data_IF_513873977198
#
_entry.id   IF_513873977198
#
_cell.length_a   1.000
_cell.length_b   1.000
_cell.length_c   1.000
_cell.angle_alpha   90.00
_cell.angle_beta   90.00
_cell.angle_gamma   90.00
#
_symmetry.space_group_name_H-M   'P 1'
#
loop_
_entity.id
_entity.type
_entity.pdbx_description
1 polymer ?
#
# COMPACT_ATOMS: atom_id res chain seq x y z
N UNK A 1 47.16 11.33 -22.42
CA UNK A 1 48.00 12.28 -22.92
C UNK A 1 48.01 12.09 -24.19
N UNK A 2 48.04 13.12 -24.88
CA UNK A 2 48.06 14.86 -24.60
C UNK A 2 46.57 15.02 -25.75
N UNK A 3 46.09 16.39 -25.82
CA UNK A 3 45.77 17.59 -25.06
C UNK A 3 44.80 18.09 -25.72
N UNK A 4 44.04 19.10 -24.50
CA UNK A 4 43.40 20.19 -24.82
C UNK A 4 44.38 21.60 -25.79
N UNK A 5 43.34 22.20 -26.14
CA UNK A 5 43.41 24.00 -25.94
C UNK A 5 42.52 24.60 -27.27
N UNK A 6 42.07 25.52 -26.95
CA UNK A 6 41.83 26.48 -26.30
C UNK A 6 41.44 27.62 -27.14
N UNK A 7 40.30 28.51 -26.76
CA UNK A 7 39.85 30.22 -27.23
C UNK A 7 39.84 30.70 -28.09
N UNK A 8 38.73 30.72 -28.43
CA UNK A 8 38.14 32.46 -28.56
C UNK A 8 38.68 33.30 -29.82
N UNK A 9 38.37 34.18 -30.69
CA UNK A 9 38.37 35.40 -31.65
C UNK A 9 39.65 35.79 -31.85
N UNK A 10 39.10 36.20 -33.21
CA UNK A 10 39.49 38.10 -33.78
C UNK A 10 39.32 38.44 -34.74
N UNK A 11 37.63 39.42 -35.05
CA UNK A 11 37.70 40.36 -35.73
C UNK A 11 38.17 40.59 -37.15
N UNK A 12 37.52 40.80 -37.91
CA UNK A 12 36.90 41.93 -39.10
C UNK A 12 37.60 41.85 -40.69
N UNK A 13 36.83 42.20 -41.90
CA UNK A 13 36.46 43.24 -42.66
C UNK A 13 35.50 42.96 -43.34
N UNK A 14 34.86 43.55 -44.11
CA UNK A 14 35.09 44.95 -44.46
C UNK A 14 34.23 45.33 -45.62
N UNK A 15 33.09 46.47 -46.22
CA UNK A 15 32.62 47.23 -47.37
C UNK A 15 31.89 45.84 -47.97
N UNK A 16 30.95 46.95 -48.80
CA UNK A 16 30.82 48.04 -49.02
C UNK A 16 29.23 48.57 -49.17
N UNK A 17 28.76 49.68 -48.97
CA UNK A 17 27.82 50.47 -49.06
C UNK A 17 27.32 50.64 -50.86
N UNK A 18 25.95 50.49 -51.54
CA UNK A 18 25.62 51.67 -52.40
C UNK A 18 23.96 51.22 -52.27
N UNK A 19 23.20 52.15 -51.84
CA UNK A 19 22.37 53.10 -52.14
C UNK A 19 21.31 52.27 -53.48
N UNK A 20 20.33 52.23 -53.65
CA UNK A 20 18.76 53.18 -54.17
C UNK A 20 17.52 52.60 -53.34
N UNK A 21 16.67 53.56 -53.73
CA UNK A 21 15.99 53.98 -53.12
C UNK A 21 13.88 53.22 -53.80
N UNK A 22 13.51 53.05 -52.82
CA UNK A 22 11.87 52.76 -53.51
C UNK A 22 10.96 53.19 -52.16
N UNK A 23 10.35 54.04 -52.05
CA UNK A 23 8.84 53.92 -51.13
C UNK A 23 7.97 53.82 -51.67
N UNK A 24 7.23 52.57 -51.17
CA UNK A 24 5.83 52.12 -51.49
C UNK A 24 4.97 51.78 -49.99
N UNK A 25 3.78 52.73 -50.09
CA UNK A 25 3.13 52.45 -49.08
C UNK A 25 3.14 51.27 -48.03
N UNK A 26 3.23 52.50 -46.79
CA UNK A 26 2.87 51.46 -45.49
C UNK A 26 1.50 51.44 -45.29
N UNK A 27 1.02 50.31 -45.87
CA UNK A 27 -0.94 49.63 -45.18
C UNK A 27 -0.56 49.35 -43.76
N UNK A 28 -1.46 50.00 -43.29
CA UNK A 28 -1.34 50.07 -41.63
C UNK A 28 -2.31 48.31 -41.51
N UNK A 29 -1.57 47.49 -41.15
CA UNK A 29 -2.21 46.06 -40.67
C UNK A 29 -2.36 46.49 -39.09
N UNK A 30 -3.56 46.77 -39.57
CA UNK A 30 -4.40 46.65 -38.11
C UNK A 30 -5.19 45.14 -37.85
N UNK A 31 -4.41 44.28 -36.60
CA UNK A 31 -4.64 43.15 -36.06
C UNK A 31 -6.16 43.50 -35.81
N UNK A 32 -7.07 42.69 -35.93
CA UNK A 32 -8.48 42.35 -36.37
C UNK A 32 -8.48 41.89 -34.51
N UNK A 33 -8.57 42.55 -33.46
CA UNK A 33 -8.79 41.84 -31.93
C UNK A 33 -10.73 41.70 -32.01
N UNK A 34 -10.78 40.52 -32.46
CA UNK A 34 -12.27 39.83 -32.21
C UNK A 34 -12.21 39.75 -30.38
N UNK A 35 -12.82 39.97 -29.68
CA UNK A 35 -13.41 39.55 -28.09
C UNK A 35 -13.57 37.98 -28.13
N UNK A 36 -12.21 37.85 -27.09
CA UNK A 36 -12.55 36.35 -27.02
C UNK A 36 -13.27 36.02 -25.82
N UNK A 37 -14.53 35.12 -26.81
CA UNK A 37 -15.41 34.72 -25.46
C UNK A 37 -15.06 33.87 -24.41
N UNK A 38 -15.15 33.99 -23.29
CA UNK A 38 -14.67 33.68 -22.18
C UNK A 38 -15.63 32.54 -21.19
N UNK A 39 -16.09 31.25 -22.34
CA UNK A 39 -17.11 31.06 -21.88
C UNK A 39 -16.46 29.48 -21.71
N UNK A 40 -15.53 30.05 -21.03
CA UNK A 40 -15.26 27.99 -20.51
C UNK A 40 -15.32 28.25 -19.00
N UNK A 41 -16.63 27.85 -18.48
CA UNK A 41 -16.97 27.83 -17.20
C UNK A 41 -15.52 26.51 -17.00
N UNK A 42 -14.94 26.49 -15.53
CA UNK A 42 -14.02 25.79 -15.42
C UNK A 42 -14.60 24.58 -14.74
N UNK A 43 -14.27 23.66 -14.94
CA UNK A 43 -14.78 22.46 -14.42
C UNK A 43 -15.55 22.42 -13.10
N UNK A 44 -16.30 22.14 -12.98
CA UNK A 44 -16.50 22.04 -11.25
C UNK A 44 -15.35 20.89 -10.70
N UNK A 45 -15.17 21.33 -9.81
CA UNK A 45 -14.16 20.32 -8.78
C UNK A 45 -14.73 19.65 -8.25
N UNK A 46 -14.99 18.11 -8.44
CA UNK A 46 -15.41 17.13 -7.42
C UNK A 46 -15.62 17.88 -6.43
N UNK A 47 -16.39 17.50 -4.87
CA UNK A 47 -16.23 17.96 -3.87
C UNK A 47 -14.80 16.75 -3.24
N UNK A 48 -13.71 17.22 -2.78
CA UNK A 48 -12.96 15.86 -1.76
C UNK A 48 -13.32 15.49 -1.04
N UNK A 49 -12.95 14.64 -0.54
CA UNK A 49 -12.88 13.39 0.44
C UNK A 49 -13.03 14.63 1.63
N UNK A 50 -14.29 14.62 2.73
CA UNK A 50 -14.67 14.97 3.96
C UNK A 50 -14.05 14.50 4.65
N UNK A 51 -12.95 15.28 5.45
CA UNK A 51 -11.60 14.81 6.65
C UNK A 51 -12.99 14.61 7.92
N UNK A 52 -12.27 13.53 8.74
CA UNK A 52 -12.55 13.10 9.58
C UNK A 52 -11.74 13.45 11.21
N UNK A 53 -12.76 13.66 12.05
CA UNK A 53 -12.18 14.61 13.34
C UNK A 53 -12.09 13.46 14.30
N UNK A 54 -11.30 13.85 15.14
CA UNK A 54 -11.64 13.40 16.53
C UNK A 54 -10.53 13.78 17.34
N UNK A 55 -11.29 14.44 19.27
CA UNK A 55 -10.56 14.98 20.10
C UNK A 55 -9.38 13.80 20.43
N UNK A 56 -9.29 12.91 20.70
CA UNK A 56 -8.66 11.87 21.51
C UNK A 56 -7.49 11.16 21.27
N UNK A 57 -8.44 10.49 20.14
CA UNK A 57 -7.70 9.44 19.30
C UNK A 57 -7.70 8.95 17.98
N UNK A 58 -7.35 8.08 16.80
CA UNK A 58 -7.21 8.02 15.63
C UNK A 58 -7.08 6.87 15.07
N UNK A 59 -7.59 5.74 14.64
CA UNK A 59 -6.96 4.29 14.37
C UNK A 59 -7.65 4.79 12.57
N UNK A 60 -6.31 4.56 11.97
CA UNK A 60 -7.09 4.33 10.56
C UNK A 60 -6.19 3.16 9.74
N UNK A 61 -6.86 2.26 9.22
CA UNK A 61 -6.43 0.94 8.62
C UNK A 61 -7.53 0.74 7.40
N UNK A 62 -7.11 -0.17 6.17
CA UNK A 62 -7.77 -0.52 5.16
C UNK A 62 -9.29 -1.03 5.56
N UNK A 63 -9.55 -1.12 6.70
CA UNK A 63 -10.68 -2.18 7.05
C UNK A 63 -11.43 -1.00 7.86
N UNK A 64 -12.31 -0.77 7.90
CA UNK A 64 -13.46 0.40 9.11
C UNK A 64 -13.10 -1.09 10.45
N UNK A 65 -13.79 -2.63 10.56
CA UNK A 65 -13.61 -3.45 11.85
C UNK A 65 -12.55 -3.43 12.34
N UNK A 66 -11.05 -3.58 11.85
CA UNK A 66 -9.47 -3.67 12.22
C UNK A 66 -9.84 -2.43 12.84
N UNK A 67 -10.00 -0.65 12.20
CA UNK A 67 -9.68 0.83 12.99
C UNK A 67 -10.77 0.20 14.03
N UNK A 68 -11.89 -0.22 14.30
CA UNK A 68 -12.61 -0.09 15.52
C UNK A 68 -12.36 -1.36 16.75
N UNK A 69 -11.77 -2.37 16.49
CA UNK A 69 -10.41 -3.34 17.06
C UNK A 69 -9.37 -2.32 17.92
N UNK A 70 -9.01 -1.44 17.13
CA UNK A 70 -7.40 -0.59 17.81
C UNK A 70 -8.25 0.79 18.95
N UNK A 71 -9.81 1.31 17.81
CA UNK A 71 -10.43 2.67 19.35
C UNK A 71 -10.87 1.87 20.24
N UNK A 72 -11.15 0.95 20.27
CA UNK A 72 -11.39 0.08 21.47
C UNK A 72 -10.41 0.03 22.79
N UNK A 73 -9.07 -0.34 22.24
CA UNK A 73 -8.29 -0.32 22.88
C UNK A 73 -8.11 0.93 23.63
N UNK A 74 -7.84 1.90 22.79
CA UNK A 74 -7.71 3.69 22.71
C UNK A 74 -8.96 3.83 23.95
N UNK A 75 -10.44 3.46 23.96
CA UNK A 75 -11.59 3.24 24.64
C UNK A 75 -11.11 2.75 26.15
N UNK A 76 -10.51 1.44 26.11
CA UNK A 76 -9.91 0.97 27.33
C UNK A 76 -9.10 1.55 28.16
N UNK A 77 -8.82 2.55 27.56
CA UNK A 77 -7.78 3.20 28.34
C UNK A 77 -6.06 2.96 27.79
N UNK A 78 -5.78 1.66 26.81
CA UNK A 78 -4.79 1.71 26.18
C UNK A 78 -4.18 2.47 25.07
N UNK A 79 -2.49 2.77 25.03
CA UNK A 79 -1.99 3.48 24.51
C UNK A 79 -2.07 3.30 22.84
N UNK A 80 -1.50 4.04 22.25
CA UNK A 80 -1.29 3.73 20.22
C UNK A 80 -0.61 3.04 19.95
N UNK A 81 0.02 2.05 20.93
CA UNK A 81 0.65 0.58 20.54
C UNK A 81 0.07 -0.59 21.06
N UNK A 82 -0.60 -0.34 21.78
CA UNK A 82 -1.95 -1.27 22.04
C UNK A 82 -3.22 -1.41 21.24
N UNK A 83 -3.54 0.00 20.58
CA UNK A 83 -3.98 0.23 19.71
C UNK A 83 -3.95 -0.29 17.90
N UNK A 84 -2.35 -0.30 18.02
CA UNK A 84 -2.27 -0.89 16.82
C UNK A 84 -1.49 -2.48 16.97
N UNK A 85 -1.51 -2.79 17.91
CA UNK A 85 -1.30 -4.40 18.05
C UNK A 85 -2.62 -5.02 17.26
N UNK A 86 -3.71 -4.17 18.15
CA UNK A 86 -5.43 -4.91 17.95
C UNK A 86 -5.64 -4.86 16.76
N UNK A 87 -5.33 -3.71 15.80
CA UNK A 87 -5.51 -3.37 14.52
C UNK A 87 -4.81 -4.34 13.76
N UNK A 88 -3.59 -4.51 13.97
CA UNK A 88 -2.68 -5.64 13.13
C UNK A 88 -3.23 -7.19 13.46
N UNK A 89 -4.10 -7.73 14.38
CA UNK A 89 -4.46 -8.71 14.41
C UNK A 89 -5.87 -8.85 13.69
N UNK A 90 -6.54 -7.62 14.30
CA UNK A 90 -7.61 -7.79 13.15
C UNK A 90 -7.79 -7.72 11.66
N UNK A 91 -7.09 -7.01 11.21
CA UNK A 91 -6.32 -7.05 9.58
C UNK A 91 -6.24 -8.76 9.24
N UNK A 92 -5.35 -9.47 10.16
CA UNK A 92 -5.37 -10.47 9.65
C UNK A 92 -6.58 -11.59 9.56
N UNK A 93 -7.09 -11.00 9.88
CA UNK A 93 -8.54 -11.48 10.14
C UNK A 93 -9.68 -11.43 9.39
N UNK A 94 -9.73 -9.56 8.89
CA UNK A 94 -10.94 -9.08 8.12
C UNK A 94 -10.73 -8.79 7.14
N UNK A 95 -8.91 -8.45 6.56
CA UNK A 95 -8.18 -8.25 5.26
C UNK A 95 -7.35 -9.65 4.55
N UNK A 96 -7.29 -10.70 4.67
CA UNK A 96 -6.70 -11.51 4.07
C UNK A 96 -5.24 -11.37 2.81
N UNK A 97 -5.97 -10.45 2.20
CA UNK A 97 -5.19 -10.08 1.08
C UNK A 97 -3.49 -9.33 1.39
N UNK A 98 -3.37 -9.02 3.09
CA UNK A 98 -2.51 -8.08 3.38
C UNK A 98 -2.46 -8.07 4.74
N UNK A 99 -3.25 -7.75 5.30
CA UNK A 99 -3.35 -8.37 7.09
C UNK A 99 -2.60 -9.86 7.19
N UNK A 100 -1.74 -10.00 8.20
CA UNK A 100 -1.58 -11.45 8.21
C UNK A 100 -1.18 -12.09 9.59
N UNK A 101 -0.52 -13.18 9.84
CA UNK A 101 0.20 -13.53 10.87
C UNK A 101 1.03 -14.51 9.94
N UNK A 102 0.97 -14.70 9.14
CA UNK A 102 2.37 -15.56 8.07
C UNK A 102 2.93 -14.86 7.01
N UNK A 103 3.16 -13.84 7.54
CA UNK A 103 4.11 -12.60 6.74
C UNK A 103 4.79 -11.81 7.94
N UNK A 104 5.40 -10.71 7.41
CA UNK A 104 5.89 -9.91 8.62
C UNK A 104 6.17 -8.25 8.05
N UNK A 105 6.70 -7.43 8.01
CA UNK A 105 6.74 -5.97 8.36
C UNK A 105 7.58 -5.39 9.41
N UNK A 106 7.12 -3.71 9.40
CA UNK A 106 7.57 -2.75 10.40
C UNK A 106 7.19 -1.82 11.03
N UNK A 107 6.97 -1.63 12.26
CA UNK A 107 6.37 -0.93 13.22
C UNK A 107 7.42 0.42 13.41
N UNK A 108 6.57 1.85 13.11
CA UNK A 108 7.84 3.00 13.47
C UNK A 108 7.04 3.57 15.02
N UNK A 109 7.38 3.91 15.90
CA UNK A 109 7.01 4.28 17.39
C UNK A 109 7.39 5.67 17.85
N UNK A 110 6.89 6.27 17.36
CA UNK A 110 7.31 7.50 18.33
C UNK A 110 6.54 8.09 19.80
N UNK A 111 7.68 8.06 20.75
CA UNK A 111 7.17 8.52 21.94
C UNK A 111 6.79 9.72 22.61
N UNK A 112 5.57 9.94 23.42
CA UNK A 112 5.18 10.91 24.17
C UNK A 112 6.70 12.21 24.24
N UNK A 113 7.70 11.59 25.09
CA UNK A 113 9.39 12.58 24.83
C UNK A 113 9.68 12.93 23.63
N UNK A 114 9.47 12.39 22.58
CA UNK A 114 9.67 12.87 20.85
C UNK A 114 10.85 11.67 20.83
N UNK A 115 10.99 11.02 21.42
CA UNK A 115 11.69 9.28 21.10
C UNK A 115 11.26 8.89 19.93
N UNK A 116 12.17 8.18 18.78
CA UNK A 116 11.52 7.22 18.01
C UNK A 116 12.12 5.73 17.96
N UNK A 117 11.18 5.02 17.79
CA UNK A 117 11.99 3.25 17.70
C UNK A 117 11.42 2.78 16.68
N UNK A 118 11.75 1.66 15.92
CA UNK A 118 11.03 0.85 15.35
C UNK A 118 11.31 -0.59 15.18
N UNK A 119 10.53 -1.61 15.48
CA UNK A 119 10.65 -3.37 15.44
C UNK A 119 10.51 -3.41 13.80
N UNK A 120 11.90 -3.94 13.43
CA UNK A 120 11.50 -4.89 12.08
C UNK A 120 11.40 -6.10 12.79
N UNK A 121 9.83 -6.64 11.49
CA UNK A 121 9.63 -8.11 12.17
C UNK A 121 9.38 -8.57 10.87
N UNK A 122 10.19 -8.29 9.42
CA UNK A 122 9.92 -8.87 8.31
C UNK A 122 10.85 -9.98 8.58
N UNK A 123 9.97 -10.82 7.22
CA UNK A 123 10.48 -12.57 7.23
C UNK A 123 11.79 -12.33 6.83
N UNK A 124 12.33 -13.66 7.54
CA UNK A 124 13.72 -14.11 7.07
C UNK A 124 13.94 -14.96 6.42
N UNK A 125 14.76 -15.64 5.28
CA UNK A 125 14.81 -16.52 4.72
C UNK A 125 15.21 -18.05 5.63
N UNK A 126 14.65 -18.99 5.14
CA UNK A 126 14.51 -20.10 6.06
C UNK A 126 16.02 -20.36 6.22
N UNK A 127 16.29 -21.18 7.29
CA UNK A 127 18.13 -21.29 7.45
C UNK A 127 18.27 -22.67 6.11
N UNK A 128 17.50 -23.50 5.42
CA UNK A 128 17.97 -24.63 4.85
C UNK A 128 18.17 -23.32 2.95
N UNK A 129 17.97 -21.83 2.92
CA UNK A 129 17.67 -21.18 2.10
C UNK A 129 19.04 -20.86 0.96
N UNK A 130 18.96 -21.18 0.01
CA UNK A 130 20.01 -21.28 -0.57
C UNK A 130 20.12 -20.08 -1.79
N UNK A 131 21.22 -19.74 -2.43
CA UNK A 131 20.92 -18.48 -3.66
C UNK A 131 20.21 -19.14 -4.58
N UNK A 132 20.46 -20.55 -5.41
CA UNK A 132 20.02 -20.82 -6.23
C UNK A 132 18.73 -21.79 -5.69
N UNK A 133 18.18 -21.67 -4.72
CA UNK A 133 16.94 -22.37 -4.67
C UNK A 133 15.47 -21.94 -5.19
N UNK A 134 15.70 -20.73 -6.27
CA UNK A 134 14.60 -20.09 -7.71
C UNK A 134 15.15 -20.81 -8.93
N UNK A 135 16.24 -20.97 -9.04
CA UNK A 135 17.06 -21.86 -10.18
C UNK A 135 16.62 -23.17 -10.43
N UNK A 136 16.52 -23.34 -12.12
CA UNK A 136 16.36 -24.56 -12.82
C UNK A 136 17.67 -25.29 -12.50
N UNK A 137 17.15 -26.46 -13.77
CA UNK A 137 19.29 -27.10 -13.89
C UNK A 137 19.80 -26.11 -14.69
N UNK A 138 19.43 -25.45 -15.72
CA UNK A 138 20.17 -24.82 -16.47
C UNK A 138 20.54 -22.82 -15.75
N UNK A 139 20.45 -23.02 -14.57
CA UNK A 139 20.35 -21.74 -14.01
C UNK A 139 19.44 -20.64 -14.39
N UNK A 140 18.57 -20.80 -14.78
CA UNK A 140 17.37 -20.07 -14.86
C UNK A 140 16.68 -19.80 -14.36
N UNK A 141 15.53 -19.17 -13.85
CA UNK A 141 15.39 -18.67 -12.88
C UNK A 141 13.71 -18.72 -13.10
N UNK A 142 12.85 -19.73 -12.17
CA UNK A 142 11.38 -20.19 -12.40
C UNK A 142 10.86 -19.23 -11.21
N UNK A 143 10.36 -18.35 -12.08
CA UNK A 143 9.32 -17.12 -11.42
C UNK A 143 8.45 -17.54 -10.39
N UNK A 144 7.51 -18.75 -10.62
CA UNK A 144 6.87 -19.51 -10.22
C UNK A 144 7.26 -19.74 -8.55
N UNK A 145 8.64 -20.69 -8.72
CA UNK A 145 9.11 -20.55 -7.23
C UNK A 145 9.08 -19.87 -5.83
N UNK A 146 9.41 -18.53 -6.40
CA UNK A 146 9.29 -17.26 -5.68
C UNK A 146 8.22 -16.79 -5.51
N UNK A 147 6.72 -17.34 -6.23
CA UNK A 147 5.63 -16.64 -5.72
C UNK A 147 4.50 -17.28 -4.94
N UNK A 148 4.63 -18.73 -5.49
CA UNK A 148 3.60 -19.89 -5.11
C UNK A 148 3.90 -20.85 -4.93
N UNK A 149 3.16 -21.26 -3.62
CA UNK A 149 3.30 -22.60 -2.61
C UNK A 149 4.36 -22.01 -1.81
N UNK A 150 4.69 -22.91 -0.59
CA UNK A 150 5.22 -23.03 0.25
C UNK A 150 7.06 -22.91 0.35
N UNK A 151 7.41 -22.73 -0.94
CA UNK A 151 9.27 -22.63 -1.74
C UNK A 151 9.13 -20.74 -1.09
N UNK A 152 7.81 -19.86 -1.48
CA UNK A 152 7.96 -18.95 -1.87
C UNK A 152 7.99 -18.14 -0.44
N UNK A 153 7.16 -18.94 0.87
CA UNK A 153 7.59 -18.22 2.15
C UNK A 153 8.96 -18.10 2.76
N UNK A 154 9.04 -17.15 3.36
CA UNK A 154 10.09 -16.44 4.36
C UNK A 154 9.41 -17.09 6.09
N UNK A 155 10.48 -17.30 7.03
CA UNK A 155 9.79 -17.10 8.39
C UNK A 155 9.08 -16.21 8.65
N UNK A 156 7.77 -16.49 9.00
CA UNK A 156 6.61 -15.55 9.15
C UNK A 156 7.01 -14.18 10.94
N UNK A 157 7.32 -13.03 10.87
CA UNK A 157 7.34 -12.51 12.02
C UNK A 157 6.55 -11.71 12.52
N UNK A 158 5.41 -11.32 11.89
CA UNK A 158 4.15 -10.83 12.27
C UNK A 158 3.66 -10.46 13.58
N UNK A 159 3.67 -12.25 14.05
CA UNK A 159 3.45 -12.30 15.53
C UNK A 159 4.38 -12.25 16.77
N UNK A 160 5.80 -12.06 16.14
CA UNK A 160 6.57 -12.00 17.16
C UNK A 160 6.73 -10.29 17.32
N UNK A 161 6.44 -9.46 16.01
CA UNK A 161 7.01 -8.28 16.23
C UNK A 161 5.75 -7.78 17.02
N UNK A 162 4.54 -7.41 16.99
CA UNK A 162 3.34 -7.24 17.02
C UNK A 162 3.10 -7.41 18.93
N UNK A 163 4.00 -8.69 19.06
CA UNK A 163 4.03 -8.79 20.48
C UNK A 163 5.35 -8.48 21.20
N UNK A 164 6.29 -8.22 20.63
CA UNK A 164 7.20 -7.39 21.00
C UNK A 164 6.88 -6.02 21.47
N UNK A 165 5.92 -5.19 20.68
CA UNK A 165 6.37 -4.19 20.79
C UNK A 165 5.01 -4.38 21.44
N UNK A 166 3.79 -4.89 21.76
CA UNK A 166 3.41 -4.80 23.29
C UNK A 166 3.83 -5.07 24.44
N UNK A 167 4.72 -6.18 24.56
CA UNK A 167 5.62 -6.36 25.45
C UNK A 167 6.24 -5.07 25.83
N UNK A 168 6.96 -4.34 24.91
CA UNK A 168 8.23 -3.02 25.57
C UNK A 168 7.04 -1.88 25.67
N UNK A 169 6.32 -1.23 24.68
CA UNK A 169 5.44 -0.16 24.85
C UNK A 169 3.63 -0.01 24.65
N UNK A 170 3.55 -1.41 25.05
CA UNK A 170 1.98 -1.66 25.41
C UNK A 170 1.85 -1.08 26.62
N UNK A 171 0.16 -1.45 26.94
CA UNK A 171 -0.43 -1.68 28.62
C UNK A 171 -0.93 -2.28 28.51
N UNK A 172 -2.09 -2.50 27.95
CA UNK A 172 -2.94 -3.33 27.86
C UNK A 172 -2.22 -5.12 27.64
N UNK A 173 -3.22 -6.31 28.26
CA UNK A 173 -2.53 -7.68 28.01
C UNK A 173 -2.87 -7.81 26.68
N UNK A 174 -1.94 -9.31 26.60
CA UNK A 174 -2.23 -10.14 25.27
C UNK A 174 -3.84 -10.40 25.08
N UNK A 175 -4.27 -10.47 26.03
CA UNK A 175 -5.93 -11.33 25.77
C UNK A 175 -7.02 -9.82 25.49
N UNK A 176 -6.35 -9.41 25.51
CA UNK A 176 -7.35 -7.65 25.70
C UNK A 176 -7.14 -7.63 24.20
N UNK A 177 -6.06 -7.53 23.46
CA UNK A 177 -5.74 -7.04 22.51
C UNK A 177 -5.59 -7.79 21.31
N UNK A 178 -5.52 -9.11 21.99
CA UNK A 178 -6.27 -10.12 20.24
C UNK A 178 -7.50 -10.48 20.46
N UNK A 179 -8.29 -10.40 21.63
CA UNK A 179 -9.73 -11.17 21.69
C UNK A 179 -10.98 -10.33 20.66
N UNK A 180 -10.42 -8.95 20.07
CA UNK A 180 -11.13 -8.60 18.66
C UNK A 180 -10.87 -9.52 17.47
N UNK A 181 -9.85 -9.51 17.55
CA UNK A 181 -9.69 -10.41 16.11
C UNK A 181 -9.90 -12.29 16.68
N UNK A 182 -9.42 -12.57 18.18
CA UNK A 182 -10.35 -14.00 18.00
C UNK A 182 -11.83 -13.85 17.98
N UNK A 183 -12.50 -13.11 18.19
CA UNK A 183 -13.93 -12.89 17.78
C UNK A 183 -14.25 -12.86 16.90
N UNK A 184 -13.95 -12.00 16.10
CA UNK A 184 -14.08 -11.87 14.43
C UNK A 184 -13.80 -13.58 13.32
N UNK A 185 -12.82 -14.25 14.22
CA UNK A 185 -12.37 -15.03 13.12
C UNK A 185 -13.51 -16.30 13.90
N UNK A 186 -13.99 -16.37 14.93
CA UNK A 186 -15.00 -17.41 15.52
C UNK A 186 -16.36 -17.25 14.85
N UNK A 187 -16.81 -16.33 15.70
CA UNK A 187 -17.98 -15.70 15.27
C UNK A 187 -18.12 -15.24 13.72
N UNK A 188 -16.88 -14.92 12.88
CA UNK A 188 -16.83 -14.48 11.30
C UNK A 188 -17.82 -12.40 11.64
N UNK A 189 -17.39 -12.36 10.34
CA UNK A 189 -17.77 -10.87 10.24
C UNK A 189 -19.03 -10.83 8.78
N UNK A 190 -19.60 -9.94 8.23
CA UNK A 190 -20.41 -10.00 6.91
C UNK A 190 -18.74 -9.77 6.08
N UNK A 191 -19.03 -10.28 5.00
CA UNK A 191 -18.32 -10.31 3.94
C UNK A 191 -18.45 -8.57 2.65
N UNK A 192 -17.60 -8.16 2.98
CA UNK A 192 -18.01 -6.70 2.39
C UNK A 192 -17.92 -7.34 0.53
N UNK A 193 -18.49 -6.46 -0.30
CA UNK A 193 -19.00 -6.86 -1.57
C UNK A 193 -17.88 -6.81 -2.13
N UNK A 194 -16.24 -6.03 -2.14
CA UNK A 194 -15.22 -6.40 -2.65
C UNK A 194 -14.80 -7.98 -2.49
N UNK A 195 -14.56 -8.10 -0.88
CA UNK A 195 -14.13 -9.53 -0.56
C UNK A 195 -14.59 -10.40 -0.86
N UNK A 196 -16.06 -10.48 -1.33
CA UNK A 196 -16.80 -11.57 -2.06
C UNK A 196 -16.39 -12.20 -3.28
N UNK A 197 -16.63 -10.79 -4.13
CA UNK A 197 -16.28 -10.49 -5.21
C UNK A 197 -14.36 -11.07 -5.54
N UNK A 198 -13.59 -10.77 -5.03
CA UNK A 198 -12.02 -11.67 -4.51
C UNK A 198 -12.13 -12.66 -5.02
N UNK A 199 -13.03 -13.14 -3.82
CA UNK A 199 -12.84 -15.07 -3.16
C UNK A 199 -12.92 -15.73 -4.48
N UNK A 200 -14.25 -15.12 -5.14
CA UNK A 200 -14.93 -15.59 -6.01
C UNK A 200 -14.04 -15.79 -7.24
N UNK A 201 -13.76 -14.55 -7.83
CA UNK A 201 -12.79 -14.49 -8.76
C UNK A 201 -11.42 -15.63 -8.57
N UNK A 202 -10.81 -15.23 -7.49
CA UNK A 202 -9.42 -16.50 -7.47
C UNK A 202 -9.86 -18.00 -6.72
N UNK A 203 -11.00 -18.70 -7.11
CA UNK A 203 -11.67 -20.05 -6.36
C UNK A 203 -10.10 -20.66 -7.47
N UNK A 204 -9.77 -20.75 -8.54
CA UNK A 204 -9.04 -21.62 -8.96
C UNK A 204 -7.43 -21.25 -8.31
N UNK A 205 -7.02 -20.12 -8.32
CA UNK A 205 -5.80 -20.08 -6.88
C UNK A 205 -5.96 -20.51 -5.92
N UNK A 206 -7.09 -20.52 -5.04
CA UNK A 206 -7.60 -21.20 -3.46
C UNK A 206 -6.99 -22.55 -3.64
N UNK A 207 -7.93 -22.93 -4.61
CA UNK A 207 -8.43 -24.49 -5.15
C UNK A 207 -7.22 -25.53 -5.28
N UNK A 208 -5.83 -24.62 -5.68
CA UNK A 208 -4.61 -25.69 -5.81
C UNK A 208 -3.79 -26.10 -4.49
N UNK A 209 -3.91 -25.44 -3.60
CA UNK A 209 -3.92 -26.06 -2.26
C UNK A 209 -5.35 -26.42 -1.32
N UNK A 210 -5.10 -27.68 -0.89
CA UNK A 210 -5.97 -28.28 0.46
C UNK A 210 -6.20 -27.57 1.02
N UNK A 211 -5.22 -26.86 1.74
CA UNK A 211 -5.71 -25.99 2.82
C UNK A 211 -5.88 -24.36 2.46
N UNK A 212 -6.01 -24.11 1.55
CA UNK A 212 -6.57 -22.61 0.68
C UNK A 212 -7.83 -23.09 0.65
N UNK A 213 -8.16 -24.08 -0.26
CA UNK A 213 -9.42 -24.72 -0.84
C UNK A 213 -10.58 -24.52 0.15
N UNK A 214 -10.12 -25.13 1.45
CA UNK A 214 -11.06 -25.45 2.39
C UNK A 214 -11.31 -24.21 3.38
N UNK A 215 -10.65 -23.15 3.30
CA UNK A 215 -10.63 -21.78 4.06
C UNK A 215 -10.81 -20.31 3.16
N UNK A 216 -10.38 -20.46 2.18
CA UNK A 216 -10.92 -19.48 1.20
C UNK A 216 -11.89 -19.70 -0.02
N UNK A 217 -12.50 -21.11 0.08
CA UNK A 217 -13.92 -21.44 -0.86
C UNK A 217 -14.74 -22.00 -0.21
N UNK A 218 -15.72 -22.10 -0.91
CA UNK A 218 -17.19 -22.90 -0.59
C UNK A 218 -16.80 -24.21 -0.97
N UNK A 219 -15.69 -25.16 -0.69
CA UNK A 219 -15.75 -26.34 -1.36
C UNK A 219 -15.82 -26.66 -3.09
N UNK A 220 -16.64 -25.97 -4.02
CA UNK A 220 -17.33 -26.46 -4.87
C UNK A 220 -17.54 -24.62 -5.90
N UNK A 221 -16.69 -24.38 -6.98
CA UNK A 221 -16.42 -23.85 -7.63
C UNK A 221 -18.08 -22.68 -8.06
N UNK A 222 -18.93 -23.47 -8.16
CA UNK A 222 -21.00 -23.20 -8.49
C UNK A 222 -20.85 -22.20 -7.23
N UNK A 223 -20.59 -22.91 -6.16
CA UNK A 223 -20.86 -22.19 -4.80
C UNK A 223 -20.33 -21.04 -4.63
N UNK A 224 -20.72 -19.68 -5.01
CA UNK A 224 -20.25 -18.49 -4.44
C UNK A 224 -20.25 -17.94 -3.25
N UNK A 225 -19.51 -17.11 -2.62
CA UNK A 225 -19.71 -16.22 -1.43
C UNK A 225 -20.97 -15.20 -1.84
N UNK A 226 -21.18 -14.05 -1.19
CA UNK A 226 -22.31 -13.73 -1.10
C UNK A 226 -21.83 -12.16 -0.13
N UNK A 227 -22.15 -10.92 -0.50
CA UNK A 227 -21.87 -9.88 0.15
C UNK A 227 -22.66 -10.16 1.25
N UNK A 228 -22.06 -9.57 2.76
CA UNK A 228 -23.21 -9.56 3.91
C UNK A 228 -23.47 -10.71 4.53
N UNK A 229 -22.93 -12.24 3.71
CA UNK A 229 -22.78 -13.42 4.04
C UNK A 229 -21.66 -13.44 5.45
N UNK A 230 -21.95 -14.39 6.12
CA UNK A 230 -20.81 -14.36 7.01
C UNK A 230 -19.73 -15.23 7.08
N UNK A 231 -18.59 -14.98 7.00
CA UNK A 231 -17.33 -15.40 6.72
C UNK A 231 -16.53 -15.87 8.13
N UNK A 232 -16.50 -16.89 8.23
CA UNK A 232 -16.03 -17.67 9.69
C UNK A 232 -14.61 -18.20 9.03
N UNK A 233 -13.35 -18.47 9.67
CA UNK A 233 -12.14 -18.48 9.93
C UNK A 233 -11.85 -19.73 11.07
N UNK A 234 -12.50 -20.95 11.06
CA UNK A 234 -12.04 -21.69 12.40
C UNK A 234 -10.97 -22.75 11.99
#
# INVERSE_FOLDING_TARGET
MPALLSSSTIRALGAALLITIGAVGLSAWTPSSAPASSDHAAPAVAPGPVPEYAENGMVVSAKRTASEAGVAMLEKGGNAVDAAVATGFALAVVHPWAGNIGGGGFMVIRMPDGSVTTIDHREDAPSGATQDVYLDADSNAVRERSRRGYLASGVPGTVAGLLKALDEHGTLDRETVMAPAIRLAREGFPLPHSLAQDLNADYQYFAEFPVTKKYFTKGDSTKKYRAGERFVQE
#
